data_IF_253324285570
#
_entry.id   IF_253324285570
#
_cell.length_a   1.000
_cell.length_b   1.000
_cell.length_c   1.000
_cell.angle_alpha   90.00
_cell.angle_beta   90.00
_cell.angle_gamma   90.00
#
_symmetry.space_group_name_H-M   'P 1'
#
loop_
_entity.id
_entity.type
_entity.pdbx_description
1 polymer ?
#
# COMPACT_ATOMS: atom_id res chain seq x y z
N UNK A 1 17.09 25.43 -8.67
CA UNK A 1 16.86 24.21 -7.96
C UNK A 1 16.23 24.36 -6.22
N UNK A 2 16.37 25.55 -5.75
CA UNK A 2 15.60 25.72 -4.52
C UNK A 2 14.11 26.46 -4.30
N UNK A 3 13.44 26.83 -5.58
CA UNK A 3 11.64 26.66 -5.84
C UNK A 3 11.40 25.94 -5.79
N UNK A 4 12.04 24.60 -6.32
CA UNK A 4 11.41 23.33 -6.49
C UNK A 4 11.09 22.69 -5.50
N UNK A 5 12.56 22.18 -5.09
CA UNK A 5 12.44 21.91 -3.27
C UNK A 5 11.34 22.37 -2.57
N UNK A 6 11.44 23.83 -2.67
CA UNK A 6 10.09 24.35 -1.95
C UNK A 6 9.17 23.92 -1.94
N UNK A 7 8.51 23.95 -2.94
CA UNK A 7 7.58 23.62 -3.51
C UNK A 7 6.34 22.34 -3.63
N UNK A 8 7.67 21.08 -3.64
CA UNK A 8 7.62 19.09 -2.99
C UNK A 8 7.45 19.06 -1.54
N UNK A 9 8.06 20.28 -0.82
CA UNK A 9 8.08 20.24 0.92
C UNK A 9 6.91 20.89 1.53
N UNK A 10 6.42 21.65 0.78
CA UNK A 10 5.51 22.47 1.40
C UNK A 10 3.93 21.33 0.63
N UNK A 11 4.16 20.91 -0.58
CA UNK A 11 2.99 19.60 -1.14
C UNK A 11 3.04 18.69 -0.18
N UNK A 12 4.24 18.03 0.31
CA UNK A 12 4.47 16.62 1.44
C UNK A 12 3.39 17.16 2.75
N UNK A 13 4.36 18.47 3.10
CA UNK A 13 3.77 18.99 4.67
C UNK A 13 2.19 18.89 4.87
N UNK A 14 1.64 19.66 3.39
CA UNK A 14 -0.10 19.02 3.19
C UNK A 14 -0.77 17.83 3.20
N UNK A 15 0.18 17.12 2.19
CA UNK A 15 -0.09 15.71 2.55
C UNK A 15 -0.17 14.79 3.84
N UNK A 16 1.07 15.45 4.72
CA UNK A 16 0.88 14.88 5.88
C UNK A 16 0.19 15.10 6.64
N UNK A 17 -0.33 16.48 7.10
CA UNK A 17 -1.20 17.04 8.04
C UNK A 17 -2.75 16.41 7.65
N UNK A 18 -2.70 16.50 6.22
CA UNK A 18 -4.34 15.91 5.81
C UNK A 18 -4.10 14.01 6.41
N UNK A 19 -3.02 13.59 6.22
CA UNK A 19 -2.88 12.30 6.41
C UNK A 19 -3.36 11.91 8.29
N UNK A 20 -2.76 13.02 8.94
CA UNK A 20 -2.79 13.04 10.33
C UNK A 20 -4.42 13.54 10.78
N UNK A 21 -5.44 14.13 9.84
CA UNK A 21 -6.34 14.75 9.99
C UNK A 21 -7.59 13.79 10.11
N UNK A 22 -7.31 12.66 8.67
CA UNK A 22 -7.60 11.35 8.89
C UNK A 22 -8.07 10.09 10.43
N UNK A 23 -6.87 10.47 11.13
CA UNK A 23 -7.18 9.92 12.43
C UNK A 23 -8.06 10.06 12.84
N UNK A 24 -8.41 11.31 12.94
CA UNK A 24 -9.62 11.87 14.32
C UNK A 24 -11.09 12.17 13.35
N UNK A 25 -10.95 12.17 11.99
CA UNK A 25 -12.17 12.91 10.86
C UNK A 25 -12.03 12.20 9.77
N UNK A 26 -13.71 12.21 8.97
CA UNK A 26 -13.65 11.91 7.86
C UNK A 26 -13.07 12.36 6.64
N UNK A 27 -12.66 11.77 5.67
CA UNK A 27 -12.24 12.69 4.59
C UNK A 27 -12.84 13.43 3.91
N UNK A 28 -14.31 13.74 3.95
CA UNK A 28 -15.47 14.48 3.49
C UNK A 28 -15.71 15.75 4.55
N UNK A 29 -14.96 15.49 5.81
CA UNK A 29 -15.39 16.55 6.53
C UNK A 29 -13.92 17.78 6.71
N UNK A 30 -12.94 16.91 6.33
CA UNK A 30 -11.85 17.68 6.24
C UNK A 30 -11.77 19.02 5.28
N UNK A 31 -11.53 20.06 5.96
CA UNK A 31 -11.97 21.85 4.81
C UNK A 31 -10.44 22.04 4.98
N UNK A 32 -10.09 22.77 3.82
CA UNK A 32 -8.76 23.32 3.00
C UNK A 32 -8.82 24.77 4.41
N UNK A 33 -9.90 25.26 5.35
CA UNK A 33 -9.48 26.22 6.48
C UNK A 33 -8.34 25.38 7.04
N UNK A 34 -9.03 24.24 7.99
CA UNK A 34 -8.27 23.46 9.41
C UNK A 34 -7.08 22.59 8.55
N UNK A 35 -7.04 22.26 7.57
CA UNK A 35 -5.84 21.93 6.85
C UNK A 35 -4.64 22.94 7.07
N UNK A 36 -4.82 23.79 6.30
CA UNK A 36 -4.00 25.12 6.01
C UNK A 36 -3.64 25.52 7.36
N UNK A 37 -4.43 25.63 8.67
CA UNK A 37 -4.02 26.12 9.79
C UNK A 37 -3.72 25.17 10.32
N UNK A 38 -3.56 23.96 10.61
CA UNK A 38 -2.83 22.71 11.17
C UNK A 38 -1.76 22.88 10.30
N UNK A 39 -0.99 22.74 9.10
CA UNK A 39 0.03 23.21 8.50
C UNK A 39 0.89 24.12 8.34
N UNK A 40 0.25 24.74 9.27
CA UNK A 40 0.66 26.66 9.30
C UNK A 40 1.24 27.19 7.87
N UNK A 41 0.06 26.76 7.14
CA UNK A 41 0.75 27.67 5.63
C UNK A 41 -0.76 28.66 5.31
N UNK A 42 -0.75 29.29 4.69
CA UNK A 42 -1.92 30.26 4.61
C UNK A 42 -2.72 29.19 2.99
N UNK A 43 -3.82 29.86 2.94
CA UNK A 43 -4.94 29.73 2.24
C UNK A 43 -4.32 29.74 0.66
N UNK A 44 -3.74 30.85 0.14
CA UNK A 44 -3.47 31.18 -1.12
C UNK A 44 -2.13 30.40 -1.33
N UNK A 45 -1.18 29.82 -0.17
CA UNK A 45 -0.46 28.66 -0.79
C UNK A 45 -0.46 27.40 -0.96
N UNK A 46 -2.20 27.07 -0.21
CA UNK A 46 -2.74 25.91 -0.99
C UNK A 46 -3.00 25.75 -2.54
N UNK A 47 -3.75 26.74 -2.19
CA UNK A 47 -4.45 26.90 -3.88
C UNK A 47 -3.19 27.29 -5.05
N UNK A 48 -2.19 27.74 -4.39
CA UNK A 48 -0.69 27.78 -5.88
C UNK A 48 -0.73 26.20 -6.38
N UNK A 49 -0.93 25.46 -5.66
CA UNK A 49 -0.77 24.34 -5.41
C UNK A 49 -2.06 22.71 -5.83
N UNK A 50 -2.94 23.41 -5.66
CA UNK A 50 -4.44 22.73 -5.29
C UNK A 50 -5.55 23.38 -5.91
N UNK A 51 -6.57 23.15 -6.69
CA UNK A 51 -7.96 23.89 -6.82
C UNK A 51 -8.53 23.34 -5.86
N UNK A 52 -8.66 22.33 -5.27
CA UNK A 52 -9.44 21.93 -4.39
C UNK A 52 -8.75 21.01 -3.52
N UNK A 53 -9.76 20.82 -2.27
CA UNK A 53 -9.06 19.29 -1.27
C UNK A 53 -8.95 18.30 -1.82
N UNK A 54 -9.80 17.92 -2.98
CA UNK A 54 -10.21 16.58 -3.81
C UNK A 54 -8.96 16.23 -5.09
N UNK A 55 -8.17 17.42 -5.23
CA UNK A 55 -7.85 17.04 -6.27
C UNK A 55 -5.57 16.84 -5.32
N UNK A 56 -5.89 17.68 -4.31
CA UNK A 56 -4.78 16.56 -3.39
C UNK A 56 -5.01 15.28 -3.16
N UNK A 57 -6.16 15.03 -2.77
CA UNK A 57 -6.33 13.54 -2.51
C UNK A 57 -6.34 12.54 -3.55
N UNK A 58 -6.55 13.42 -4.72
CA UNK A 58 -6.48 12.37 -5.86
C UNK A 58 -4.97 12.23 -6.17
N UNK A 59 -3.89 13.14 -5.80
CA UNK A 59 -2.89 12.97 -6.14
C UNK A 59 -2.28 12.43 -5.26
N UNK A 60 -2.83 12.05 -3.69
CA UNK A 60 -2.18 11.20 -2.72
C UNK A 60 -2.78 9.76 -3.22
N UNK A 61 -3.91 9.52 -3.98
CA UNK A 61 -4.34 8.00 -4.08
C UNK A 61 -3.39 7.48 -4.86
N UNK A 62 -3.27 8.30 -6.72
CA UNK A 62 -2.51 7.88 -7.74
C UNK A 62 -0.83 8.24 -7.17
N UNK A 63 -0.41 8.73 -6.24
CA UNK A 63 1.27 8.39 -6.03
C UNK A 63 1.38 7.05 -5.19
N UNK A 64 0.23 6.59 -4.01
CA UNK A 64 0.21 5.10 -3.64
C UNK A 64 -0.25 4.69 -4.57
N UNK A 65 -1.30 4.56 -5.69
CA UNK A 65 -1.12 3.35 -6.79
C UNK A 65 -0.42 3.15 -7.44
N UNK A 66 0.51 4.28 -8.01
CA UNK A 66 1.76 4.56 -9.14
C UNK A 66 3.37 3.12 -8.00
N UNK A 67 2.91 3.77 -6.73
CA UNK A 67 3.97 2.93 -6.21
C UNK A 67 4.10 1.58 -6.32
N UNK A 68 2.54 0.71 -5.45
CA UNK A 68 2.43 -0.50 -5.43
C UNK A 68 2.41 -1.08 -7.24
N UNK A 69 1.80 -0.14 -8.10
CA UNK A 69 1.89 -0.46 -9.24
C UNK A 69 3.54 -0.93 -9.55
N UNK A 70 4.60 -0.42 -9.17
CA UNK A 70 5.88 -0.68 -9.66
C UNK A 70 6.82 -1.47 -8.78
N UNK A 71 5.92 -2.35 -7.99
CA UNK A 71 6.69 -3.25 -7.04
C UNK A 71 6.67 -5.06 -7.64
N UNK A 72 8.13 -5.29 -7.83
CA UNK A 72 7.85 -6.14 -8.63
C UNK A 72 6.86 -7.97 -7.84
N UNK A 73 6.72 -8.59 -9.33
CA UNK A 73 5.84 -9.81 -8.55
C UNK A 73 6.86 -11.07 -7.92
N UNK A 74 8.02 -10.49 -8.54
CA UNK A 74 9.09 -12.08 -9.43
C UNK A 74 10.78 -12.01 -8.15
N UNK A 75 10.98 -11.08 -8.19
CA UNK A 75 12.69 -10.40 -7.70
C UNK A 75 12.10 -9.29 -7.18
N UNK A 76 13.30 -9.41 -5.99
CA UNK A 76 13.55 -8.57 -4.69
C UNK A 76 14.73 -7.89 -5.14
N UNK A 77 15.13 -6.58 -5.13
CA UNK A 77 16.30 -5.88 -5.40
C UNK A 77 17.14 -6.23 -4.30
N UNK A 78 18.54 -6.21 -4.47
CA UNK A 78 19.68 -6.14 -3.53
C UNK A 78 19.86 -5.58 -2.33
N UNK A 79 19.31 -4.10 -2.86
CA UNK A 79 19.25 -3.29 -1.51
C UNK A 79 17.93 -3.39 -0.67
N UNK A 80 16.57 -3.91 -1.28
CA UNK A 80 15.40 -4.09 -0.82
C UNK A 80 15.81 -5.15 0.29
N UNK A 81 16.50 -6.42 -0.54
CA UNK A 81 17.03 -7.74 0.77
C UNK A 81 17.89 -6.96 1.64
N UNK A 82 18.95 -6.31 1.48
CA UNK A 82 19.77 -6.01 2.44
C UNK A 82 19.29 -5.04 3.99
N UNK A 83 18.47 -3.80 3.24
CA UNK A 83 17.96 -3.21 4.06
C UNK A 83 16.32 -3.95 4.77
N UNK A 84 15.96 -5.20 4.38
CA UNK A 84 15.23 -5.82 5.27
C UNK A 84 15.52 -6.60 5.99
N UNK A 85 16.34 -6.99 6.02
CA UNK A 85 18.12 -7.88 6.72
C UNK A 85 18.17 -7.15 8.16
N UNK A 86 18.86 -6.38 7.73
CA UNK A 86 18.74 -5.25 8.69
C UNK A 86 18.02 -4.82 10.02
N UNK A 87 16.85 -4.53 9.28
CA UNK A 87 15.74 -4.13 9.73
C UNK A 87 15.02 -5.11 10.80
N UNK A 88 14.63 -6.06 10.20
CA UNK A 88 14.02 -7.06 10.79
C UNK A 88 14.89 -8.30 11.69
N UNK A 89 16.17 -8.40 11.40
CA UNK A 89 17.18 -9.19 11.79
C UNK A 89 16.95 -10.86 11.69
N UNK A 90 16.32 -10.85 10.58
CA UNK A 90 15.87 -12.13 9.87
C UNK A 90 16.13 -12.16 8.45
N UNK A 91 17.05 -13.65 7.89
CA UNK A 91 17.15 -13.58 6.24
C UNK A 91 16.51 -14.18 5.48
N UNK A 92 15.50 -13.23 4.81
CA UNK A 92 14.96 -13.84 3.45
C UNK A 92 15.19 -15.03 3.25
N UNK A 93 16.37 -15.61 2.95
CA UNK A 93 16.76 -16.90 2.38
C UNK A 93 15.77 -18.12 2.93
N UNK A 94 15.19 -17.80 4.25
CA UNK A 94 15.05 -18.54 5.21
C UNK A 94 13.49 -18.75 4.77
N UNK A 95 12.85 -17.70 3.99
CA UNK A 95 11.20 -17.92 4.05
C UNK A 95 10.75 -18.40 2.43
N UNK A 96 9.83 -18.99 2.45
CA UNK A 96 9.32 -19.94 1.40
C UNK A 96 9.51 -19.24 -0.21
N UNK A 97 10.65 -19.39 -0.87
CA UNK A 97 10.87 -18.62 -2.49
C UNK A 97 9.68 -18.41 -3.28
N UNK A 98 8.65 -18.30 -3.17
CA UNK A 98 7.87 -18.38 -3.70
C UNK A 98 7.21 -17.30 -4.63
N UNK A 99 6.84 -16.83 -5.78
CA UNK A 99 7.13 -15.56 -6.82
C UNK A 99 5.94 -14.54 -6.07
N UNK A 100 4.71 -15.00 -5.37
CA UNK A 100 3.71 -14.16 -4.75
C UNK A 100 4.41 -13.31 -3.26
N UNK A 101 5.23 -14.09 -3.08
CA UNK A 101 5.92 -14.13 -1.52
C UNK A 101 6.29 -12.53 -1.75
N UNK A 102 7.38 -12.10 -2.47
CA UNK A 102 8.02 -10.92 -3.21
C UNK A 102 7.32 -9.87 -3.02
N UNK A 103 6.25 -9.93 -4.16
CA UNK A 103 5.25 -8.88 -3.18
C UNK A 103 4.53 -8.96 -2.11
N UNK A 104 3.97 -9.84 -1.38
CA UNK A 104 3.51 -9.56 -0.35
C UNK A 104 4.72 -8.90 0.74
N UNK A 105 6.03 -9.31 0.67
CA UNK A 105 7.25 -8.30 1.47
C UNK A 105 6.88 -7.08 1.11
N UNK A 106 7.05 -6.88 -0.17
CA UNK A 106 6.60 -5.14 -0.33
C UNK A 106 5.89 -4.41 -0.34
N UNK A 107 4.66 -5.14 -0.47
CA UNK A 107 3.32 -4.97 0.48
C UNK A 107 3.10 -4.25 1.97
N UNK A 108 3.74 -5.05 2.63
CA UNK A 108 4.20 -5.10 3.99
C UNK A 108 5.17 -4.28 4.50
N UNK A 109 5.96 -4.07 3.69
CA UNK A 109 7.23 -3.20 3.92
C UNK A 109 6.66 -1.72 3.77
N UNK A 110 5.86 -1.89 2.51
CA UNK A 110 5.24 0.16 2.22
C UNK A 110 4.55 0.61 3.24
N UNK A 111 3.58 -0.66 4.14
CA UNK A 111 2.38 -0.10 4.80
C UNK A 111 3.07 -0.09 6.24
N UNK A 112 4.14 -0.71 6.60
CA UNK A 112 4.70 -0.89 8.17
C UNK A 112 6.07 0.11 8.38
N UNK A 113 6.49 0.81 6.89
CA UNK A 113 7.45 1.55 7.32
C UNK A 113 7.51 3.41 6.47
N UNK A 114 5.97 3.40 5.57
CA UNK A 114 6.08 4.74 5.51
C UNK A 114 6.40 6.20 6.11
N UNK A 115 6.95 6.43 5.85
CA UNK A 115 7.65 7.62 6.84
C UNK A 115 6.45 8.80 6.42
N UNK A 116 5.76 8.70 5.38
CA UNK A 116 5.00 10.03 4.93
C UNK A 116 4.09 10.29 5.40
N UNK A 117 2.96 9.37 5.32
CA UNK A 117 1.48 9.59 5.62
C UNK A 117 0.62 8.62 4.94
N UNK A 118 1.43 7.33 4.62
CA UNK A 118 0.34 6.94 3.75
C UNK A 118 -0.79 6.20 4.51
N UNK A 119 -0.03 5.10 5.55
CA UNK A 119 -0.44 4.36 6.74
C UNK A 119 -2.09 4.86 7.23
N UNK A 120 -2.12 6.52 7.32
CA UNK A 120 -3.52 7.28 7.79
C UNK A 120 -4.43 7.10 6.63
N UNK A 121 -3.72 6.93 5.33
CA UNK A 121 -4.81 7.46 4.32
C UNK A 121 -5.49 5.65 3.84
N UNK A 122 -4.03 4.88 3.95
CA UNK A 122 -5.09 3.55 3.55
C UNK A 122 -5.62 3.24 4.70
N UNK A 123 -5.08 2.88 5.76
CA UNK A 123 -5.71 2.56 7.31
C UNK A 123 -6.76 2.93 7.75
N UNK A 124 -7.18 4.00 7.20
CA UNK A 124 -7.97 4.41 8.32
C UNK A 124 -9.58 4.59 7.99
N UNK A 125 -10.17 3.96 8.43
CA UNK A 125 -11.66 4.16 8.71
C UNK A 125 -12.30 5.38 7.92
N UNK A 126 -11.46 6.57 8.29
CA UNK A 126 -11.99 7.76 7.42
C UNK A 126 -11.65 8.14 6.39
N UNK A 127 -10.90 7.16 5.34
CA UNK A 127 -10.59 7.80 4.42
C UNK A 127 -11.76 7.41 3.22
N UNK A 128 -11.45 7.56 1.56
CA UNK A 128 -12.41 7.70 0.90
C UNK A 128 -12.74 5.97 0.88
N UNK A 129 -13.85 5.59 0.66
CA UNK A 129 -14.14 3.74 0.15
C UNK A 129 -13.78 3.61 -0.99
N UNK A 130 -14.24 4.64 -1.84
CA UNK A 130 -13.70 4.29 -3.16
C UNK A 130 -12.20 4.11 -3.37
N UNK A 131 -11.20 4.29 -2.46
CA UNK A 131 -10.15 4.49 -2.82
C UNK A 131 -9.23 3.49 -2.38
N UNK A 132 -10.53 2.42 -1.43
CA UNK A 132 -10.00 0.83 -1.12
C UNK A 132 -10.31 0.26 -2.17
N UNK A 133 -11.63 0.28 -3.31
CA UNK A 133 -11.89 -0.35 -4.01
C UNK A 133 -10.71 -0.17 -5.15
N UNK A 134 -10.24 0.78 -5.48
CA UNK A 134 -9.27 1.04 -6.49
C UNK A 134 -7.63 0.16 -6.27
N UNK A 135 -7.09 0.50 -5.24
CA UNK A 135 -5.78 -0.21 -4.08
C UNK A 135 -6.54 -1.42 -4.72
N UNK A 136 -7.41 -2.51 -4.36
CA UNK A 136 -7.73 -3.83 -4.35
C UNK A 136 -7.78 -4.27 -5.90
N UNK A 137 -8.22 -3.46 -6.95
CA UNK A 137 -8.34 -3.22 -8.27
C UNK A 137 -6.76 -3.30 -8.93
N UNK A 138 -5.90 -2.55 -8.16
CA UNK A 138 -4.69 -2.53 -9.02
C UNK A 138 -4.00 -4.20 -8.58
N UNK A 139 -4.03 -3.91 -7.40
CA UNK A 139 -3.43 -5.17 -6.84
C UNK A 139 -3.92 -6.68 -7.42
N UNK A 140 -5.50 -6.81 -7.90
CA UNK A 140 -5.87 -8.05 -9.14
C UNK A 140 -5.51 -7.83 -10.21
N UNK A 141 -5.23 -6.70 -10.45
CA UNK A 141 -4.46 -6.48 -11.82
C UNK A 141 -3.08 -6.68 -11.94
N UNK A 142 -1.91 -6.67 -10.83
CA UNK A 142 -0.96 -6.88 -11.09
C UNK A 142 -0.92 -8.56 -11.12
N UNK A 143 -1.48 -9.33 -10.17
CA UNK A 143 -1.60 -10.59 -10.10
C UNK A 143 -2.28 -11.83 -11.20
N UNK A 144 -3.56 -10.83 -11.76
CA UNK A 144 -3.54 -11.50 -12.77
C UNK A 144 -2.74 -11.19 -14.35
N UNK A 145 -2.55 -10.41 -14.10
CA UNK A 145 -0.69 -10.26 -15.24
C UNK A 145 0.34 -11.47 -14.85
N UNK A 146 0.55 -11.37 -13.84
CA UNK A 146 1.20 -12.34 -12.72
C UNK A 146 0.86 -13.65 -13.63
N UNK A 147 -0.02 -13.72 -13.69
CA UNK A 147 -1.09 -15.82 -13.84
C UNK A 147 -0.73 -16.08 -15.31
N UNK A 148 -1.41 -15.08 -16.05
CA UNK A 148 -1.66 -14.92 -17.54
C UNK A 148 -0.01 -15.06 -18.06
N UNK A 149 1.13 -13.73 -17.45
CA UNK A 149 2.04 -13.99 -18.35
C UNK A 149 3.30 -15.08 -17.41
N UNK A 150 3.62 -15.45 -16.51
CA UNK A 150 4.36 -16.27 -15.96
C UNK A 150 4.04 -17.39 -15.51
N UNK A 151 2.92 -17.93 -15.31
CA UNK A 151 2.06 -19.18 -14.95
C UNK A 151 1.71 -19.42 -15.98
N UNK A 152 1.08 -18.79 -16.88
CA UNK A 152 0.63 -19.06 -18.55
C UNK A 152 -0.50 -19.50 -18.30
N UNK A 153 -1.68 -18.97 -17.23
CA UNK A 153 -2.76 -19.75 -17.03
C UNK A 153 -3.80 -18.97 -18.20
N UNK A 154 -4.75 -19.74 -18.96
CA UNK A 154 -5.95 -19.05 -19.37
C UNK A 154 -6.48 -18.01 -19.36
N UNK A 155 -6.29 -16.65 -20.68
CA UNK A 155 -7.38 -15.48 -20.15
C UNK A 155 -8.82 -16.23 -20.24
N UNK A 156 -9.26 -16.36 -18.58
CA UNK A 156 -11.21 -16.57 -18.62
C UNK A 156 -11.05 -16.00 -17.07
N UNK A 157 -12.34 -16.25 -17.09
CA UNK A 157 -13.33 -15.82 -15.73
C UNK A 157 -12.57 -16.10 -14.40
N UNK A 158 -12.38 -17.57 -14.68
CA UNK A 158 -11.69 -18.72 -13.58
C UNK A 158 -10.29 -18.01 -12.68
N UNK A 159 -9.00 -18.13 -14.06
CA UNK A 159 -8.22 -16.91 -13.80
C UNK A 159 -8.30 -15.53 -13.13
N UNK A 160 -9.68 -14.59 -13.20
CA UNK A 160 -10.16 -13.36 -12.94
C UNK A 160 -10.08 -13.92 -11.55
N UNK A 161 -10.85 -14.44 -11.25
CA UNK A 161 -11.48 -14.55 -9.65
C UNK A 161 -10.54 -15.12 -8.57
N UNK A 162 -9.62 -15.61 -9.54
CA UNK A 162 -8.60 -16.38 -8.70
C UNK A 162 -7.57 -14.96 -8.32
N UNK A 163 -7.23 -14.54 -9.74
CA UNK A 163 -6.55 -13.36 -8.81
C UNK A 163 -7.54 -12.01 -7.87
N UNK A 164 -8.26 -11.78 -7.78
CA UNK A 164 -9.58 -11.17 -6.92
C UNK A 164 -9.28 -12.06 -5.50
N UNK A 165 -9.40 -13.15 -5.79
CA UNK A 165 -9.61 -13.76 -4.45
C UNK A 165 -7.82 -13.53 -3.63
N UNK A 166 -6.86 -13.91 -4.63
CA UNK A 166 -5.72 -13.96 -3.92
C UNK A 166 -5.45 -12.27 -3.62
N UNK A 167 -5.28 -11.14 -4.53
CA UNK A 167 -5.72 -10.23 -3.95
C UNK A 167 -6.16 -9.64 -2.55
N UNK A 168 -7.29 -9.70 -2.38
CA UNK A 168 -7.71 -10.04 -0.91
C UNK A 168 -7.09 -10.46 0.22
N UNK A 169 -6.61 -11.32 -0.34
CA UNK A 169 -5.78 -12.32 0.79
C UNK A 169 -4.99 -11.09 1.60
N UNK A 170 -3.98 -10.14 0.75
CA UNK A 170 -3.29 -9.45 1.13
C UNK A 170 -3.81 -8.41 1.79
N UNK A 171 -4.56 -7.37 1.54
CA UNK A 171 -4.85 -6.42 2.58
C UNK A 171 -5.30 -6.06 3.74
N UNK A 172 -6.24 -7.23 3.67
CA UNK A 172 -7.10 -7.10 5.02
C UNK A 172 -6.23 -7.39 6.45
N UNK A 173 -5.35 -8.66 6.07
CA UNK A 173 -4.26 -9.26 7.26
C UNK A 173 -3.19 -7.94 7.48
N UNK A 174 -2.81 -7.76 6.29
CA UNK A 174 -1.76 -6.32 6.46
C UNK A 174 -2.32 -5.01 7.46
N UNK A 175 -3.63 -4.87 6.97
CA UNK A 175 -4.08 -3.61 7.84
C UNK A 175 -4.44 -3.84 9.46
N UNK A 176 -4.89 -4.96 9.28
CA UNK A 176 -4.84 -5.48 10.45
C UNK A 176 -3.92 -5.95 12.06
N UNK A 177 -2.81 -6.27 11.01
CA UNK A 177 -1.19 -6.19 11.56
C UNK A 177 -1.20 -4.90 11.85
N UNK A 178 -1.40 -4.15 11.05
CA UNK A 178 -0.56 -2.59 10.81
C UNK A 178 -1.11 -1.58 12.48
N UNK A 179 -2.48 -2.04 12.07
CA UNK A 179 -3.77 -1.25 13.09
C UNK A 179 -3.05 -1.77 14.94
N UNK A 180 -2.50 -2.77 14.98
CA UNK A 180 -2.20 -3.44 16.52
C UNK A 180 -1.25 -2.74 16.69
N UNK A 181 -1.87 -2.49 18.60
CA UNK A 181 -0.11 -2.03 18.97
C UNK A 181 1.21 -2.69 18.60
N UNK A 182 2.56 -2.64 18.67
CA UNK A 182 3.51 -4.12 18.15
C UNK A 182 3.93 -4.86 19.18
N UNK A 183 3.33 -4.55 20.65
CA UNK A 183 3.71 -5.57 21.42
C UNK A 183 2.17 -6.28 21.08
N UNK A 184 1.19 -6.40 20.51
CA UNK A 184 0.20 -7.57 20.51
C UNK A 184 0.27 -8.07 19.44
N UNK A 185 1.22 -7.78 18.33
CA UNK A 185 1.60 -8.01 16.82
C UNK A 185 2.02 -9.30 16.72
N UNK A 186 1.52 -10.42 15.69
CA UNK A 186 2.73 -11.28 15.49
C UNK A 186 3.66 -11.19 14.86
N UNK A 187 4.81 -11.90 15.22
CA UNK A 187 6.07 -11.53 14.15
C UNK A 187 5.80 -11.16 12.52
N UNK A 188 6.28 -10.75 12.26
CA UNK A 188 6.72 -10.04 10.43
C UNK A 188 6.27 -11.18 9.74
N UNK A 189 7.30 -12.15 9.95
CA UNK A 189 7.43 -13.91 9.91
C UNK A 189 6.87 -14.66 9.85
N UNK A 190 5.68 -14.87 10.91
CA UNK A 190 4.69 -15.33 10.84
C UNK A 190 3.19 -15.02 10.21
N UNK A 191 3.38 -12.98 10.12
CA UNK A 191 1.97 -12.60 8.92
C UNK A 191 2.26 -13.12 7.69
N UNK A 192 3.63 -12.76 7.15
CA UNK A 192 4.01 -13.59 5.91
C UNK A 192 3.82 -14.84 5.37
N UNK A 193 3.84 -15.93 6.52
CA UNK A 193 3.79 -17.41 6.42
C UNK A 193 2.33 -17.61 6.59
N UNK A 194 1.46 -16.84 7.66
CA UNK A 194 0.18 -17.05 7.33
C UNK A 194 -0.55 -16.24 5.95
N UNK A 195 0.16 -15.31 5.57
CA UNK A 195 -0.78 -14.82 4.37
C UNK A 195 -0.30 -15.99 2.98
N UNK A 196 1.09 -16.28 2.98
CA UNK A 196 1.29 -16.96 2.32
C UNK A 196 0.55 -18.66 2.16
N UNK A 197 0.76 -19.27 3.24
CA UNK A 197 -0.09 -20.33 3.34
C UNK A 197 -1.55 -20.17 3.20
N UNK A 198 -2.66 -18.97 3.29
CA UNK A 198 -3.85 -19.10 2.86
C UNK A 198 -3.73 -18.84 1.50
N UNK A 199 -2.60 -18.32 0.62
CA UNK A 199 -2.87 -18.37 -0.66
C UNK A 199 -2.31 -19.37 -1.68
N UNK A 200 -1.20 -20.46 -0.49
CA UNK A 200 -0.82 -21.21 -1.45
C UNK A 200 -2.08 -22.75 -1.71
N UNK A 201 -2.78 -22.73 -0.52
CA UNK A 201 -4.34 -23.68 -0.19
C UNK A 201 -4.92 -23.72 -1.03
N UNK A 202 -5.40 -22.51 -1.39
CA UNK A 202 -6.49 -21.93 -2.29
C UNK A 202 -5.43 -22.41 -4.24
N UNK A 203 -4.71 -21.11 -4.10
CA UNK A 203 -3.50 -21.44 -5.29
C UNK A 203 -3.17 -22.74 -5.65
N UNK A 204 -2.09 -23.24 -4.82
CA UNK A 204 -1.34 -24.82 -5.00
C UNK A 204 -2.68 -25.74 -5.03
N UNK A 205 -3.57 -25.93 -4.81
CA UNK A 205 -4.74 -26.97 -4.89
C UNK A 205 -5.54 -27.07 -6.82
N UNK A 206 -5.60 -25.33 -6.99
CA UNK A 206 -5.67 -25.17 -8.36
C UNK A 206 -4.58 -25.22 -9.44
N UNK A 207 -4.08 -25.22 -9.11
CA UNK A 207 -2.16 -25.29 -10.17
C UNK A 207 -2.07 -26.81 -10.22
N UNK A 208 -2.75 -27.98 -9.70
CA UNK A 208 -2.39 -29.00 -9.59
C UNK A 208 -3.40 -29.91 -9.97
N UNK A 209 -4.56 -29.37 -10.54
CA UNK A 209 -5.42 -29.63 -11.47
C UNK A 209 -5.13 -29.19 -12.69
#
# INVERSE_FOLDING_TARGET
MDQKKKSERTKLLLKHTYAKMLEARRYDEIRIKDLTRLADVSRNTFYVYYSSIYEMIDEIEKDIINDISNFSITELSHEFISKYEEKFNESLNALPHENLFTFTIQIIDYFHNDPKYMHSVILSENTDPYFQKKLIRCITQKILDYLLFSENLPDDDITAHIAANVAGTYIEPVINWCLKQESERISLKDLIIMINFTKLGGLGAYLKY
#
